data_IF_550583646579
#
_entry.id   IF_550583646579
#
_cell.length_a   1.000
_cell.length_b   1.000
_cell.length_c   1.000
_cell.angle_alpha   90.00
_cell.angle_beta   90.00
_cell.angle_gamma   90.00
#
_symmetry.space_group_name_H-M   'P 1'
#
loop_
_entity.id
_entity.type
_entity.pdbx_description
1 polymer ?
#
# COMPACT_ATOMS: atom_id res chain seq x y z
N UNK A 1 18.81 -9.11 -3.51
CA UNK A 1 17.01 -9.32 -2.82
C UNK A 1 16.75 -8.48 -1.93
N UNK A 2 15.81 -7.30 -1.93
CA UNK A 2 16.06 -6.62 -0.57
C UNK A 2 14.37 -6.80 0.00
N UNK A 3 14.46 -7.69 1.20
CA UNK A 3 13.39 -7.97 1.56
C UNK A 3 12.64 -7.48 2.05
N UNK A 4 11.03 -6.78 1.88
CA UNK A 4 10.87 -5.20 2.68
C UNK A 4 10.50 -6.08 4.00
N UNK A 5 10.05 -7.07 4.07
CA UNK A 5 9.48 -7.36 5.67
C UNK A 5 11.28 -7.22 6.64
N UNK A 6 12.18 -6.75 6.52
CA UNK A 6 13.15 -6.72 7.26
C UNK A 6 13.46 -5.11 7.47
N UNK A 7 13.08 -4.48 6.56
CA UNK A 7 12.70 -2.77 6.35
C UNK A 7 11.72 -2.72 7.39
N UNK A 8 10.25 -2.83 7.31
CA UNK A 8 9.21 -3.18 7.99
C UNK A 8 9.59 -3.50 9.51
N UNK A 9 10.37 -4.20 9.55
CA UNK A 9 10.44 -4.95 10.98
C UNK A 9 11.54 -3.82 11.48
N UNK A 10 12.58 -3.04 10.92
CA UNK A 10 13.50 -1.88 11.60
C UNK A 10 12.32 -0.79 11.96
N UNK A 11 11.03 -0.41 11.19
CA UNK A 11 10.55 0.64 11.18
C UNK A 11 10.04 0.49 12.44
N UNK A 12 9.47 -0.72 12.99
CA UNK A 12 9.26 -0.80 14.53
C UNK A 12 9.60 0.07 15.61
N UNK A 13 10.81 0.91 15.57
CA UNK A 13 11.61 1.27 16.71
C UNK A 13 11.33 2.57 16.77
N UNK A 14 10.78 3.11 15.56
CA UNK A 14 9.82 4.58 15.41
C UNK A 14 8.80 4.65 15.23
N UNK A 15 7.80 3.54 15.79
CA UNK A 15 6.64 3.53 16.29
C UNK A 15 6.41 4.02 17.04
N UNK A 16 5.70 5.01 17.71
CA UNK A 16 5.13 4.92 19.31
C UNK A 16 4.30 3.89 19.79
N UNK A 17 3.91 3.05 19.43
CA UNK A 17 2.79 1.99 19.95
C UNK A 17 2.81 0.79 19.20
N UNK A 18 4.35 -0.31 19.18
CA UNK A 18 4.38 -1.15 18.99
C UNK A 18 3.59 -2.59 19.11
N UNK A 19 2.26 -2.59 19.83
CA UNK A 19 1.23 -3.16 19.59
C UNK A 19 0.67 -3.16 18.55
N UNK A 20 0.55 -1.80 18.25
CA UNK A 20 -0.53 -1.05 17.05
C UNK A 20 0.20 -1.60 15.41
N UNK A 21 1.73 -1.90 15.63
CA UNK A 21 1.99 -2.14 14.06
C UNK A 21 2.11 -3.87 14.06
N UNK A 22 1.84 -4.21 12.84
CA UNK A 22 2.37 -5.77 12.30
C UNK A 22 2.94 -5.71 11.14
N UNK A 23 3.73 -6.82 11.03
CA UNK A 23 4.05 -7.01 9.65
C UNK A 23 3.89 -7.92 9.59
N UNK A 24 3.45 -8.35 8.16
CA UNK A 24 2.87 -9.60 7.77
C UNK A 24 3.91 -10.19 7.44
N UNK A 25 4.41 -11.59 8.05
CA UNK A 25 5.56 -12.32 7.55
C UNK A 25 5.49 -13.72 6.48
N UNK A 26 4.31 -13.55 6.41
CA UNK A 26 3.55 -14.82 5.56
C UNK A 26 3.74 -14.35 4.01
N UNK A 27 4.13 -15.68 3.45
CA UNK A 27 4.14 -15.28 1.74
C UNK A 27 2.29 -15.63 1.81
N UNK A 28 1.86 -14.73 0.52
CA UNK A 28 0.71 -14.60 0.99
C UNK A 28 0.18 -14.80 -0.90
N UNK A 29 -0.41 -15.49 -1.34
CA UNK A 29 -1.13 -15.51 -2.35
C UNK A 29 -2.24 -14.08 -2.60
N UNK A 30 -2.65 -13.39 -3.78
CA UNK A 30 -3.56 -12.88 -4.36
C UNK A 30 -4.60 -12.37 -3.88
N UNK A 31 -5.15 -13.37 -3.35
CA UNK A 31 -6.91 -13.70 -2.75
C UNK A 31 -6.59 -12.96 -1.10
N UNK A 32 -5.62 -13.84 -0.22
CA UNK A 32 -4.84 -13.36 0.64
C UNK A 32 -4.58 -12.39 1.22
N UNK A 33 -3.73 -11.45 0.06
CA UNK A 33 -3.39 -10.39 0.32
C UNK A 33 -4.75 -9.54 -0.01
N UNK A 34 -6.02 -9.49 -0.78
CA UNK A 34 -7.04 -9.37 -0.68
C UNK A 34 -7.18 -8.76 -0.25
N UNK A 35 -7.98 -10.03 0.56
CA UNK A 35 -8.24 -10.06 1.74
C UNK A 35 -8.20 -9.34 3.37
N UNK A 36 -6.86 -9.18 3.17
CA UNK A 36 -6.46 -8.45 3.96
C UNK A 36 -6.37 -7.11 4.00
N UNK A 37 -5.75 -6.02 2.58
CA UNK A 37 -6.34 -5.24 2.56
C UNK A 37 -7.82 -4.60 2.34
N UNK A 38 -8.78 -5.41 1.55
CA UNK A 38 -10.03 -5.21 2.25
C UNK A 38 -10.63 -5.24 3.38
N UNK A 39 -9.88 -5.58 4.59
CA UNK A 39 -10.20 -5.30 6.02
C UNK A 39 -9.49 -4.25 6.86
N UNK A 40 -9.21 -3.00 5.57
CA UNK A 40 -8.38 -2.34 5.97
C UNK A 40 -9.20 -0.90 5.89
N UNK A 41 -9.27 0.16 6.37
CA UNK A 41 -10.35 1.31 6.16
C UNK A 41 -9.01 2.01 4.94
N UNK A 42 -8.03 1.92 5.25
CA UNK A 42 -7.02 2.58 3.78
C UNK A 42 -5.60 1.78 3.81
N UNK A 43 -5.51 1.96 2.35
CA UNK A 43 -4.20 1.63 1.71
C UNK A 43 -2.93 2.67 1.45
N UNK A 44 -1.87 2.43 2.06
CA UNK A 44 -0.84 3.73 2.02
C UNK A 44 0.72 2.99 1.11
N UNK A 45 0.56 2.84 0.38
CA UNK A 45 1.98 2.33 -0.98
C UNK A 45 2.55 3.32 -2.02
N UNK A 46 3.20 2.83 -2.21
CA UNK A 46 4.37 3.28 -3.11
C UNK A 46 4.29 2.34 -4.50
N UNK A 47 3.77 0.97 -4.67
CA UNK A 47 3.38 0.12 -5.27
C UNK A 47 2.13 0.11 -5.75
N UNK A 48 1.82 0.21 -7.60
CA UNK A 48 1.04 0.39 -7.80
C UNK A 48 -0.09 -0.94 -7.63
N UNK A 49 0.62 -1.75 -8.28
CA UNK A 49 -0.44 -3.38 -7.67
C UNK A 49 -1.21 -3.22 -6.14
N UNK A 50 -0.62 -2.49 -5.18
CA UNK A 50 -1.16 -2.80 -3.88
C UNK A 50 -2.52 -1.63 -4.16
N UNK A 51 -2.39 -0.49 -4.41
CA UNK A 51 -3.05 0.56 -4.79
C UNK A 51 -4.52 -0.48 -5.51
N UNK A 52 -4.29 -0.36 -6.79
CA UNK A 52 -5.37 -1.52 -7.57
C UNK A 52 -5.78 -2.58 -6.39
N UNK A 53 -5.58 -3.26 -6.45
CA UNK A 53 -5.86 -4.66 -5.39
C UNK A 53 -6.45 -3.92 -4.39
N UNK A 54 -6.40 -3.50 -3.28
CA UNK A 54 -7.33 -2.48 -2.31
C UNK A 54 -8.56 -1.53 -3.16
N UNK A 55 -8.44 -1.00 -3.97
CA UNK A 55 -9.50 -0.78 -4.48
C UNK A 55 -10.43 -1.77 -5.25
N UNK A 56 -9.99 -2.43 -5.48
CA UNK A 56 -10.65 -3.54 -6.03
C UNK A 56 -11.71 -4.37 -4.86
N UNK A 57 -10.88 -4.51 -3.83
CA UNK A 57 -11.81 -5.19 -2.55
C UNK A 57 -12.32 -3.54 -1.74
N UNK A 58 -12.53 -2.63 -2.66
CA UNK A 58 -13.32 -1.86 -1.57
C UNK A 58 -13.03 -0.48 -0.95
N UNK A 59 -11.24 -0.92 -0.92
CA UNK A 59 -10.24 -0.19 0.30
C UNK A 59 -10.01 1.22 -0.14
N UNK A 60 -10.01 2.14 0.09
CA UNK A 60 -9.44 3.40 -0.63
C UNK A 60 -8.20 3.09 -0.53
N UNK A 61 -7.49 3.96 -1.45
CA UNK A 61 -5.71 3.67 -1.48
C UNK A 61 -4.84 4.80 -1.91
N UNK A 62 -4.13 5.26 -1.08
CA UNK A 62 -3.54 6.40 -1.64
C UNK A 62 -1.93 5.90 -2.07
N UNK A 63 -1.79 6.16 -3.52
CA UNK A 63 -0.25 6.10 -4.16
C UNK A 63 0.53 6.45 -3.97
N UNK A 64 1.78 6.99 -3.53
CA UNK A 64 3.06 7.34 -3.10
C UNK A 64 3.45 7.23 -4.17
N UNK A 65 3.44 8.35 -5.52
CA UNK A 65 4.72 7.77 -6.85
C UNK A 65 5.39 8.47 -7.02
N UNK A 66 6.68 8.02 -7.34
CA UNK A 66 8.02 8.67 -7.80
C UNK A 66 8.03 8.57 -9.33
N UNK A 67 7.26 7.98 -9.89
CA UNK A 67 7.16 7.87 -11.41
C UNK A 67 5.94 7.83 -11.89
N UNK A 68 5.73 8.30 -13.40
CA UNK A 68 4.70 8.74 -14.15
C UNK A 68 3.27 7.58 -14.14
N UNK A 69 3.71 6.57 -14.06
CA UNK A 69 3.16 5.01 -14.34
C UNK A 69 1.46 5.66 -13.51
N UNK A 70 2.06 5.55 -12.11
CA UNK A 70 0.91 5.08 -11.09
C UNK A 70 -0.26 6.48 -11.22
N UNK A 71 -0.22 7.44 -11.79
CA UNK A 71 -0.95 8.74 -11.73
C UNK A 71 -2.07 7.90 -12.96
N UNK A 72 -1.12 7.93 -14.24
CA UNK A 72 -1.80 7.07 -15.14
C UNK A 72 -3.13 6.11 -15.22
N UNK A 73 -2.57 5.38 -13.88
CA UNK A 73 -3.81 3.96 -13.59
C UNK A 73 -4.78 4.88 -12.46
N UNK A 74 -4.69 5.43 -11.79
CA UNK A 74 -5.49 6.49 -11.28
C UNK A 74 -6.60 7.01 -11.56
N UNK A 75 -6.16 7.52 -12.65
CA UNK A 75 -6.96 8.27 -13.56
C UNK A 75 -7.58 7.37 -14.47
N UNK A 76 -7.55 6.07 -15.19
CA UNK A 76 -8.19 4.89 -15.84
C UNK A 76 -8.78 4.46 -14.73
N UNK A 77 -8.81 3.72 -13.44
CA UNK A 77 -9.80 3.78 -12.20
C UNK A 77 -11.32 5.14 -11.83
N UNK A 78 -10.53 6.10 -12.05
CA UNK A 78 -11.22 7.38 -12.22
C UNK A 78 -11.07 7.92 -10.95
N UNK A 79 -10.37 7.79 -10.48
CA UNK A 79 -10.02 8.45 -9.31
C UNK A 79 -8.47 9.07 -8.75
N UNK A 80 -8.47 10.20 -9.60
CA UNK A 80 -7.53 10.92 -9.86
C UNK A 80 -6.58 11.61 -9.07
N UNK A 81 -7.26 12.00 -7.81
CA UNK A 81 -7.25 13.06 -6.48
C UNK A 81 -6.16 12.16 -5.43
N UNK A 82 -6.30 10.67 -5.45
CA UNK A 82 -6.06 9.59 -4.62
C UNK A 82 -4.25 9.54 -5.25
N UNK A 83 -3.73 10.45 -6.16
CA UNK A 83 -2.44 9.98 -6.57
C UNK A 83 -1.35 11.13 -6.37
N UNK A 84 -0.70 11.10 -5.71
CA UNK A 84 -0.05 11.75 -4.78
C UNK A 84 1.57 11.95 -5.33
N UNK A 85 1.90 12.99 -6.06
CA UNK A 85 3.42 13.06 -6.42
C UNK A 85 4.17 13.78 -4.74
N UNK A 86 5.57 12.95 -4.43
CA UNK A 86 5.96 12.97 -3.29
C UNK A 86 6.83 14.34 -3.42
N UNK A 87 7.24 14.87 -4.77
CA UNK A 87 8.28 16.15 -5.41
C UNK A 87 7.41 17.41 -5.02
N UNK A 88 5.86 17.73 -4.15
CA UNK A 88 5.32 18.66 -3.69
C UNK A 88 5.53 18.91 -2.61
#
# INVERSE_FOLDING_TARGET
NKDDRMVALNLRQHISDPARYHVVMDELNDLEMGKILGACELTVGTRLHSAIISMNFATPAIAINYEHKSAGIMQQLGLPEMAIDIRH
#
